data_IF_706973702276
#
_entry.id   IF_706973702276
#
_cell.length_a   1.000
_cell.length_b   1.000
_cell.length_c   1.000
_cell.angle_alpha   90.00
_cell.angle_beta   90.00
_cell.angle_gamma   90.00
#
_symmetry.space_group_name_H-M   'P 1'
#
loop_
_entity.id
_entity.type
_entity.pdbx_description
1 polymer ?
#
# COMPACT_ATOMS: atom_id res chain seq x y z
N UNK A 1 38.61 53.08 -3.81
CA UNK A 1 37.11 52.99 -4.17
C UNK A 1 36.39 51.80 -4.27
N UNK A 2 36.09 51.30 -2.55
CA UNK A 2 35.19 49.68 -2.59
C UNK A 2 33.65 50.37 -3.03
N UNK A 3 33.32 49.32 -4.31
CA UNK A 3 31.83 49.92 -4.59
C UNK A 3 31.15 48.81 -3.57
N UNK A 4 30.17 49.67 -2.99
CA UNK A 4 29.06 49.32 -2.41
C UNK A 4 28.57 48.09 -3.00
N UNK A 5 29.25 46.73 -2.67
CA UNK A 5 28.04 45.66 -2.66
C UNK A 5 26.31 45.71 -2.75
N UNK A 6 25.73 46.06 -3.74
CA UNK A 6 24.61 46.23 -3.70
C UNK A 6 23.55 45.50 -2.92
N UNK A 7 23.54 45.86 -1.95
CA UNK A 7 22.67 45.19 -0.77
C UNK A 7 21.44 44.41 -1.56
N UNK A 8 20.74 44.78 -2.71
CA UNK A 8 19.94 44.03 -3.38
C UNK A 8 20.38 42.64 -4.19
N UNK A 9 21.97 42.85 -4.55
CA UNK A 9 22.34 41.71 -5.06
C UNK A 9 22.42 40.44 -3.82
N UNK A 10 23.12 40.88 -2.42
CA UNK A 10 22.56 40.37 -1.12
C UNK A 10 21.96 39.36 -1.17
N UNK A 11 20.86 40.36 -1.21
CA UNK A 11 19.54 39.90 -0.87
C UNK A 11 19.32 38.34 -1.97
N UNK A 12 19.59 38.90 -3.10
CA UNK A 12 19.04 37.72 -4.28
C UNK A 12 19.56 36.73 -4.04
N UNK A 13 21.04 36.52 -3.69
CA UNK A 13 22.21 35.50 -3.60
C UNK A 13 21.64 34.74 -2.36
N UNK A 14 21.32 35.34 -1.36
CA UNK A 14 20.82 34.76 0.10
C UNK A 14 19.41 34.22 -0.50
N UNK A 15 18.33 34.81 -1.29
CA UNK A 15 16.94 34.01 -1.85
C UNK A 15 17.64 32.65 -2.41
N UNK A 16 18.37 32.99 -3.41
CA UNK A 16 18.58 31.63 -4.06
C UNK A 16 19.27 30.57 -3.42
N UNK A 17 20.07 30.74 -2.40
CA UNK A 17 20.71 29.61 -1.41
C UNK A 17 19.92 29.06 -0.65
N UNK A 18 18.56 29.54 -0.48
CA UNK A 18 17.53 29.01 0.63
C UNK A 18 16.36 27.88 -0.25
N UNK A 19 16.65 28.06 -1.24
CA UNK A 19 15.37 27.30 -2.02
C UNK A 19 16.37 26.30 -2.95
N UNK A 20 17.56 26.07 -2.71
CA UNK A 20 18.40 24.73 -3.06
C UNK A 20 17.81 23.48 -1.96
N UNK A 21 17.71 23.82 -0.42
CA UNK A 21 18.00 22.79 0.45
C UNK A 21 16.70 22.29 0.86
N UNK A 22 15.21 22.69 0.26
CA UNK A 22 14.10 22.29 0.09
C UNK A 22 13.93 21.14 -0.99
N UNK A 23 14.02 21.35 -2.23
CA UNK A 23 14.12 20.76 -3.32
C UNK A 23 14.62 19.55 -3.44
N UNK A 24 15.62 19.66 -3.45
CA UNK A 24 16.37 18.08 -3.14
C UNK A 24 15.85 17.20 -2.09
N UNK A 25 15.33 17.39 -0.49
CA UNK A 25 14.62 16.90 0.44
C UNK A 25 13.27 16.66 0.09
N UNK A 26 12.38 17.40 -0.53
CA UNK A 26 11.23 17.02 -1.26
C UNK A 26 11.43 15.79 -2.16
N UNK A 27 12.55 16.00 -3.23
CA UNK A 27 12.15 15.21 -4.27
C UNK A 27 12.94 13.16 -3.54
N UNK A 28 14.11 13.37 -2.95
CA UNK A 28 14.09 12.33 -2.20
C UNK A 28 13.69 11.80 -1.37
N UNK A 29 12.19 12.49 -0.15
CA UNK A 29 11.18 11.82 0.52
C UNK A 29 10.35 11.23 -0.79
N UNK A 30 9.83 11.80 -1.75
CA UNK A 30 9.05 11.55 -3.19
C UNK A 30 9.70 9.86 -3.65
N UNK A 31 10.69 9.94 -3.69
CA UNK A 31 11.69 8.57 -4.47
C UNK A 31 10.81 7.44 -3.61
N UNK A 32 11.56 8.03 -1.55
CA UNK A 32 11.42 7.14 -1.07
C UNK A 32 9.47 6.70 -0.71
N UNK A 33 9.10 7.51 -0.87
CA UNK A 33 7.49 6.97 -1.23
C UNK A 33 6.90 6.05 -2.25
N UNK A 34 7.82 6.58 -3.28
CA UNK A 34 7.78 5.83 -4.52
C UNK A 34 8.31 4.31 -4.71
N UNK A 35 9.57 4.26 -3.64
CA UNK A 35 9.81 3.00 -3.18
C UNK A 35 9.68 2.38 -2.76
N UNK A 36 8.82 2.34 -1.14
CA UNK A 36 8.12 1.79 -0.50
C UNK A 36 6.37 1.62 -1.19
N UNK A 37 6.37 2.16 -1.82
CA UNK A 37 4.76 1.80 -2.77
C UNK A 37 5.32 0.61 -3.57
N UNK A 38 6.35 0.53 -4.53
CA UNK A 38 6.83 -0.70 -4.96
C UNK A 38 7.00 -2.06 -4.15
N UNK A 39 7.55 -1.85 -3.06
CA UNK A 39 7.25 -2.76 -2.05
C UNK A 39 6.03 -3.64 -1.84
N UNK A 40 4.91 -2.64 -1.46
CA UNK A 40 3.66 -3.06 -1.29
C UNK A 40 2.89 -3.42 -2.90
N UNK A 41 3.33 -3.19 -3.89
CA UNK A 41 2.50 -3.70 -5.12
C UNK A 41 3.33 -5.22 -5.36
N UNK A 42 4.64 -5.53 -4.89
CA UNK A 42 5.26 -6.76 -5.14
C UNK A 42 4.83 -7.66 -3.92
N UNK A 43 4.44 -6.90 -3.01
CA UNK A 43 3.65 -8.08 -1.72
C UNK A 43 2.37 -8.72 -1.90
N UNK A 44 1.76 -7.34 -2.65
CA UNK A 44 0.27 -7.77 -3.03
C UNK A 44 -0.20 -8.50 -4.39
N UNK A 45 0.98 -7.93 -5.33
CA UNK A 45 1.55 -8.97 -6.61
C UNK A 45 1.81 -10.90 -5.99
N UNK A 46 2.40 -10.91 -5.30
CA UNK A 46 2.55 -12.35 -5.00
C UNK A 46 1.92 -12.86 -3.89
N UNK A 47 0.66 -12.14 -3.58
CA UNK A 47 -0.18 -13.03 -2.71
C UNK A 47 -1.96 -13.67 -3.93
N UNK A 48 -1.74 -12.11 -5.34
CA UNK A 48 -2.58 -12.37 -6.54
C UNK A 48 -2.45 -13.66 -6.82
N UNK A 49 -0.74 -13.93 -7.23
CA UNK A 49 -0.13 -15.12 -8.25
C UNK A 49 -0.21 -16.78 -7.43
N UNK A 50 -0.69 -16.34 -5.84
CA UNK A 50 -0.82 -18.20 -5.22
C UNK A 50 -2.22 -18.24 -5.10
N UNK A 51 -2.80 -17.08 -5.74
CA UNK A 51 -4.29 -17.55 -5.26
C UNK A 51 -5.29 -18.64 -6.58
N UNK A 52 -4.78 -18.79 -7.90
CA UNK A 52 -5.10 -19.52 -8.46
C UNK A 52 -4.80 -20.87 -8.03
N UNK A 53 -3.60 -21.43 -8.07
CA UNK A 53 -2.63 -22.55 -7.51
C UNK A 53 -3.64 -22.79 -6.08
N UNK A 54 -4.17 -21.86 -5.20
CA UNK A 54 -5.13 -22.18 -3.97
C UNK A 54 -6.34 -23.14 -4.37
N UNK A 55 -7.15 -22.32 -5.53
CA UNK A 55 -8.05 -22.60 -5.39
C UNK A 55 -8.20 -23.75 -6.57
N UNK A 56 -7.52 -23.85 -7.80
CA UNK A 56 -6.91 -25.32 -7.91
C UNK A 56 -6.96 -26.62 -6.97
N UNK A 57 -5.99 -26.35 -5.65
CA UNK A 57 -6.07 -27.32 -4.89
C UNK A 57 -7.43 -27.10 -3.83
N UNK A 58 -8.11 -26.77 -3.70
CA UNK A 58 -8.93 -26.58 -2.94
C UNK A 58 -10.03 -27.11 -3.61
N UNK A 59 -10.28 -26.58 -4.98
CA UNK A 59 -11.59 -27.29 -5.77
C UNK A 59 -10.95 -28.97 -6.05
N UNK A 60 -9.93 -29.36 -6.03
CA UNK A 60 -10.09 -30.67 -6.09
C UNK A 60 -10.46 -31.41 -5.10
N UNK A 61 -10.42 -31.06 -4.10
CA UNK A 61 -11.29 -31.83 -2.67
C UNK A 61 -12.60 -31.39 -1.99
N UNK A 62 -13.10 -30.20 -2.66
CA UNK A 62 -14.05 -28.86 -1.92
C UNK A 62 -14.94 -28.83 -3.26
N UNK A 63 -15.06 -29.80 -4.14
CA UNK A 63 -16.00 -29.46 -5.34
C UNK A 63 -17.14 -28.85 -5.10
N UNK A 64 -17.95 -29.42 -3.90
CA UNK A 64 -19.09 -28.38 -3.49
C UNK A 64 -19.23 -27.13 -3.33
N UNK A 65 -18.19 -26.52 -2.90
CA UNK A 65 -17.50 -25.02 -1.95
C UNK A 65 -17.62 -23.92 -3.62
N UNK A 66 -18.75 -24.33 -4.11
CA UNK A 66 -18.60 -23.26 -5.59
C UNK A 66 -18.87 -21.59 -5.04
N UNK A 67 -19.42 -21.34 -4.36
CA UNK A 67 -20.03 -19.41 -4.15
C UNK A 67 -18.60 -19.29 -3.75
N UNK A 68 -17.94 -20.14 -2.03
CA UNK A 68 -16.49 -19.95 -1.96
C UNK A 68 -15.26 -19.82 -2.84
N UNK A 69 -15.51 -20.43 -3.61
CA UNK A 69 -14.01 -20.52 -4.37
C UNK A 69 -14.65 -19.48 -5.70
N UNK A 70 -16.03 -19.05 -6.09
CA UNK A 70 -16.26 -17.71 -7.09
C UNK A 70 -15.59 -16.79 -6.44
N UNK A 71 -16.51 -16.17 -4.64
CA UNK A 71 -16.00 -15.05 -4.29
C UNK A 71 -14.45 -14.96 -4.14
N UNK A 72 -13.37 -15.92 -3.73
CA UNK A 72 -12.08 -16.04 -4.22
C UNK A 72 -11.96 -15.02 -5.52
N UNK A 73 -12.48 -16.00 -6.73
CA UNK A 73 -12.15 -15.46 -8.24
C UNK A 73 -12.31 -14.20 -8.46
N UNK A 74 -13.75 -13.98 -8.06
CA UNK A 74 -14.41 -12.75 -8.20
C UNK A 74 -13.42 -11.73 -7.54
N UNK A 75 -13.18 -11.75 -6.17
CA UNK A 75 -12.16 -10.66 -5.48
C UNK A 75 -10.79 -10.17 -5.62
N UNK A 76 -10.28 -11.65 -6.94
CA UNK A 76 -9.20 -11.38 -7.42
C UNK A 76 -8.85 -11.15 -8.61
N UNK A 77 -10.16 -10.93 -9.16
CA UNK A 77 -10.24 -9.83 -10.93
C UNK A 77 -10.87 -8.75 -10.42
N UNK A 78 -11.44 -8.14 -9.26
CA UNK A 78 -11.89 -7.05 -8.97
C UNK A 78 -9.96 -6.29 -8.29
N UNK A 79 -9.46 -7.38 -7.59
CA UNK A 79 -8.40 -6.82 -7.40
C UNK A 79 -7.19 -6.10 -8.71
N UNK A 80 -7.26 -7.44 -9.77
CA UNK A 80 -6.53 -7.25 -11.29
C UNK A 80 -6.96 -6.12 -11.84
N UNK A 81 -8.18 -5.63 -11.78
CA UNK A 81 -8.35 -4.40 -12.60
C UNK A 81 -8.44 -3.16 -11.99
N UNK A 82 -7.96 -3.20 -11.21
CA UNK A 82 -7.60 -1.41 -10.23
C UNK A 82 -6.12 -1.35 -11.20
N UNK A 83 -5.87 -0.28 -11.61
CA UNK A 83 -4.79 0.32 -12.08
C UNK A 83 -3.44 0.92 -11.29
N UNK A 84 -2.35 0.30 -10.93
CA UNK A 84 -1.35 0.62 -9.88
C UNK A 84 -0.85 1.91 -10.32
N UNK A 85 -1.52 3.27 -10.52
CA UNK A 85 -0.81 4.61 -11.63
C UNK A 85 -0.20 5.24 -10.28
N UNK A 86 0.57 6.36 -10.46
CA UNK A 86 0.42 7.82 -10.03
C UNK A 86 -0.98 8.20 -9.22
N UNK A 87 -1.74 8.13 -9.73
CA UNK A 87 -2.50 9.29 -9.60
C UNK A 87 -3.68 8.14 -8.57
N UNK A 88 -3.42 6.96 -8.40
CA UNK A 88 -3.88 5.88 -7.01
C UNK A 88 -3.39 6.59 -5.81
N UNK A 89 -2.15 7.43 -5.28
CA UNK A 89 -1.45 7.53 -4.89
C UNK A 89 -1.97 9.08 -3.92
N UNK A 90 -2.42 9.44 -5.38
CA UNK A 90 -3.18 11.37 -5.00
C UNK A 90 -4.65 11.80 -4.95
N UNK A 91 -5.33 10.67 -5.45
CA UNK A 91 -6.43 10.37 -5.19
C UNK A 91 -6.97 9.66 -4.07
N UNK A 92 -7.42 10.17 -3.26
CA UNK A 92 -8.43 9.61 -1.93
C UNK A 92 -9.58 8.87 -2.20
N UNK A 93 -10.53 8.76 -3.60
CA UNK A 93 -11.27 7.88 -3.60
C UNK A 93 -11.24 7.03 -4.84
N UNK A 94 -9.71 6.75 -5.44
CA UNK A 94 -9.24 5.39 -6.08
C UNK A 94 -8.51 4.79 -5.06
N UNK A 95 -7.74 5.55 -4.01
CA UNK A 95 -6.78 5.16 -2.83
C UNK A 95 -7.83 4.38 -1.97
N UNK A 96 -9.23 4.17 -1.64
CA UNK A 96 -10.25 3.89 -0.87
C UNK A 96 -10.77 2.85 -1.71
N UNK A 97 -10.87 2.97 -3.39
CA UNK A 97 -11.84 1.40 -3.67
C UNK A 97 -10.58 0.20 -3.80
N UNK A 98 -9.38 1.17 -4.02
CA UNK A 98 -7.78 -0.43 -3.72
C UNK A 98 -7.96 -1.10 -2.59
N UNK A 99 -8.54 0.10 -1.44
CA UNK A 99 -8.00 -0.53 -0.40
C UNK A 99 -9.07 -1.33 0.33
N UNK A 100 -10.29 -0.92 0.03
CA UNK A 100 -11.79 -1.92 -0.19
C UNK A 100 -11.93 -3.65 -1.25
N UNK A 101 -10.82 -2.95 -2.23
CA UNK A 101 -10.64 -4.52 -2.97
C UNK A 101 -9.79 -5.84 -2.34
N UNK A 102 -8.71 -4.76 -1.80
CA UNK A 102 -7.58 -5.25 -0.83
C UNK A 102 -8.44 -6.26 0.14
N UNK A 103 -9.51 -5.58 0.96
CA UNK A 103 -10.03 -5.99 2.40
C UNK A 103 -10.97 -7.04 1.38
N UNK A 104 -11.62 -7.01 0.91
CA UNK A 104 -12.86 -7.84 0.09
C UNK A 104 -11.94 -9.39 0.09
N UNK A 105 -10.75 -9.09 -0.71
CA UNK A 105 -9.89 -10.36 -1.09
C UNK A 105 -9.66 -10.81 0.20
N UNK A 106 -8.72 -10.10 1.16
CA UNK A 106 -8.73 -11.06 2.27
C UNK A 106 -9.51 -11.72 3.46
N UNK A 107 -10.99 -11.29 3.34
CA UNK A 107 -12.44 -11.46 3.70
C UNK A 107 -12.51 -12.77 3.19
N UNK A 108 -12.71 -12.99 1.64
CA UNK A 108 -12.75 -14.04 1.00
C UNK A 108 -12.09 -15.55 0.98
N UNK A 109 -10.43 -14.96 1.04
CA UNK A 109 -9.47 -15.97 1.71
C UNK A 109 -9.93 -16.45 2.80
N UNK A 110 -9.83 -15.46 4.18
CA UNK A 110 -10.42 -15.96 5.37
C UNK A 110 -11.73 -16.68 5.36
N UNK A 111 -12.76 -16.70 4.57
CA UNK A 111 -13.62 -17.94 4.42
C UNK A 111 -13.46 -18.87 3.92
N UNK A 112 -12.74 -18.82 2.69
CA UNK A 112 -12.20 -19.80 1.96
C UNK A 112 -11.18 -21.05 3.39
N UNK A 113 -10.14 -20.37 4.38
CA UNK A 113 -9.94 -21.07 5.22
C UNK A 113 -10.82 -21.67 6.32
N UNK A 114 -11.67 -21.28 6.39
CA UNK A 114 -12.68 -21.74 7.32
C UNK A 114 -13.82 -22.72 6.90
N UNK A 115 -13.68 -22.33 5.40
CA UNK A 115 -14.36 -23.99 4.36
C UNK A 115 -13.14 -25.20 4.53
N UNK A 116 -12.00 -25.05 4.35
CA UNK A 116 -11.20 -25.85 4.60
C UNK A 116 -11.25 -26.46 6.15
N UNK A 117 -11.38 -26.07 7.28
CA UNK A 117 -11.46 -26.77 8.56
C UNK A 117 -12.36 -27.91 8.22
N UNK A 118 -13.35 -27.82 7.35
CA UNK A 118 -14.66 -29.15 7.01
C UNK A 118 -14.15 -30.10 6.06
N UNK A 119 -12.50 -30.10 5.70
CA UNK A 119 -12.18 -30.97 4.55
C UNK A 119 -10.87 -31.76 5.50
N UNK A 120 -10.81 -32.44 6.33
CA UNK A 120 -9.52 -33.02 6.69
C UNK A 120 -8.15 -33.48 5.16
N UNK A 121 -8.88 -34.26 4.18
CA UNK A 121 -7.69 -34.83 4.08
C UNK A 121 -7.34 -34.08 2.50
N UNK A 122 -7.69 -32.53 3.16
CA UNK A 122 -7.46 -31.66 1.88
C UNK A 122 -6.25 -30.85 2.86
N UNK A 123 -6.98 -30.47 4.18
CA UNK A 123 -6.29 -29.89 5.58
C UNK A 123 -4.48 -30.61 5.66
N UNK A 124 -4.83 -31.84 5.53
CA UNK A 124 -3.52 -32.83 5.80
C UNK A 124 -2.49 -32.81 4.07
N UNK A 125 -3.40 -31.74 3.04
CA UNK A 125 -2.70 -32.45 1.61
C UNK A 125 -1.24 -31.32 1.81
N UNK A 126 0.07 -31.66 1.67
CA UNK A 126 1.24 -30.86 1.83
C UNK A 126 1.50 -29.30 0.53
N UNK A 127 0.37 -29.63 -0.71
CA UNK A 127 0.66 -28.91 -1.46
C UNK A 127 -0.01 -27.75 -1.00
N UNK A 128 -1.19 -27.65 -0.14
CA UNK A 128 -2.37 -26.89 0.51
C UNK A 128 -1.63 -26.37 1.91
N UNK A 129 -1.01 -27.37 2.15
CA UNK A 129 -0.04 -26.32 3.84
C UNK A 129 0.83 -25.46 3.25
N UNK A 130 1.62 -25.54 2.11
CA UNK A 130 2.95 -24.92 1.58
C UNK A 130 2.31 -23.83 1.00
N UNK A 131 0.92 -23.53 1.02
CA UNK A 131 0.04 -22.57 -0.29
C UNK A 131 -0.38 -22.04 1.19
N UNK A 132 -0.93 -22.11 1.75
CA UNK A 132 -0.87 -21.50 3.29
C UNK A 132 -0.10 -20.89 3.86
N UNK A 133 0.85 -21.45 3.94
CA UNK A 133 1.93 -20.84 4.71
C UNK A 133 2.85 -19.76 3.66
N UNK A 134 2.54 -19.74 2.29
CA UNK A 134 3.40 -18.88 1.71
C UNK A 134 2.39 -17.59 1.66
N UNK A 135 1.11 -17.88 2.02
CA UNK A 135 -0.01 -17.15 2.20
C UNK A 135 0.17 -16.09 3.42
N UNK A 136 0.53 -16.80 4.52
CA UNK A 136 0.78 -15.89 5.93
C UNK A 136 1.84 -15.55 5.95
N UNK A 137 2.83 -15.49 5.43
CA UNK A 137 4.19 -15.32 5.19
C UNK A 137 4.09 -13.80 4.16
N UNK A 138 3.38 -14.32 2.89
CA UNK A 138 2.68 -12.61 2.24
C UNK A 138 2.14 -11.53 3.16
N UNK A 139 1.02 -12.16 3.56
CA UNK A 139 0.25 -11.19 4.50
C UNK A 139 0.83 -10.57 5.39
N UNK A 140 1.89 -11.19 6.10
CA UNK A 140 2.99 -10.53 7.09
C UNK A 140 3.71 -9.46 5.72
N UNK A 141 4.50 -9.72 4.84
CA UNK A 141 4.57 -8.98 4.03
C UNK A 141 4.21 -7.64 3.86
N UNK A 142 2.70 -7.44 3.20
CA UNK A 142 2.19 -6.81 3.00
C UNK A 142 1.66 -5.66 4.31
N UNK A 143 1.66 -6.19 5.66
CA UNK A 143 1.80 -5.14 6.68
C UNK A 143 2.69 -4.79 7.06
N UNK A 144 3.93 -5.29 7.19
CA UNK A 144 4.94 -4.11 7.06
C UNK A 144 5.57 -3.28 5.75
N UNK A 145 4.95 -4.14 4.83
CA UNK A 145 5.01 -3.21 3.70
C UNK A 145 4.23 -1.57 3.28
N UNK A 146 3.10 -1.42 4.08
CA UNK A 146 1.84 -0.84 4.23
C UNK A 146 2.35 0.19 5.48
N UNK A 147 3.04 -0.61 6.53
CA UNK A 147 3.73 0.18 7.70
C UNK A 147 4.66 1.09 7.41
N UNK A 148 5.67 0.72 6.10
CA UNK A 148 7.10 1.49 5.91
C UNK A 148 6.16 2.29 4.98
N UNK A 149 5.26 2.03 4.08
CA UNK A 149 4.66 2.68 3.05
C UNK A 149 4.27 4.11 3.78
N UNK A 150 3.32 3.99 4.90
CA UNK A 150 3.05 4.93 5.48
C UNK A 150 3.81 5.82 6.25
N UNK A 151 4.90 5.09 6.88
CA UNK A 151 6.20 6.71 7.76
C UNK A 151 6.39 7.10 6.61
N UNK A 152 6.64 6.27 5.24
CA UNK A 152 7.33 7.63 4.35
C UNK A 152 6.56 8.30 3.77
N UNK A 153 5.30 8.09 3.51
CA UNK A 153 3.93 9.25 3.39
C UNK A 153 4.17 9.92 4.38
N UNK A 154 4.24 10.03 5.86
CA UNK A 154 4.58 10.98 6.38
C UNK A 154 5.10 12.00 6.59
N UNK A 155 6.78 11.16 6.41
CA UNK A 155 7.63 11.88 5.72
C UNK A 155 7.80 13.30 4.73
N UNK A 156 7.33 12.36 3.57
CA UNK A 156 7.16 13.31 2.70
C UNK A 156 5.96 14.44 2.39
N UNK A 157 4.54 13.94 3.04
CA UNK A 157 3.53 14.83 3.14
C UNK A 157 4.01 15.74 4.28
N UNK A 158 5.02 15.79 5.65
CA UNK A 158 5.18 16.64 6.22
C UNK A 158 6.36 17.28 5.46
N UNK A 159 6.98 17.18 4.52
CA UNK A 159 7.89 17.80 4.12
C UNK A 159 7.54 18.90 2.87
N UNK A 160 6.83 18.43 2.20
CA UNK A 160 5.88 19.78 1.42
C UNK A 160 4.67 21.03 2.40
N UNK A 161 4.78 20.75 3.29
CA UNK A 161 3.78 21.47 3.91
C UNK A 161 4.96 22.59 5.55
N UNK A 162 6.08 21.84 5.32
CA UNK A 162 6.29 23.40 6.44
C UNK A 162 7.55 24.36 5.71
N UNK A 163 7.66 25.02 6.24
CA UNK A 163 8.62 26.51 5.80
C UNK A 163 9.97 26.05 5.87
N UNK A 164 10.64 26.23 4.48
CA UNK A 164 10.51 27.02 3.76
C UNK A 164 10.15 25.92 2.38
N UNK A 165 10.15 25.01 2.72
CA UNK A 165 9.79 23.82 1.51
C UNK A 165 8.19 24.11 0.71
N UNK A 166 7.36 24.16 1.61
CA UNK A 166 5.92 24.72 0.81
C UNK A 166 5.96 25.56 -0.25
N UNK A 167 7.15 26.71 0.00
CA UNK A 167 6.94 27.62 -1.17
C UNK A 167 7.94 26.87 -2.35
N UNK A 168 9.05 26.33 -1.93
CA UNK A 168 9.20 25.42 -3.31
C UNK A 168 8.37 24.29 -3.56
N UNK A 169 7.37 23.96 -3.06
CA UNK A 169 6.54 22.92 -3.34
C UNK A 169 5.39 23.85 -4.41
N UNK A 170 5.29 24.89 -3.76
CA UNK A 170 3.78 25.79 -4.42
C UNK A 170 3.96 26.32 -5.94
N UNK A 171 5.94 26.54 -5.86
CA UNK A 171 6.12 27.48 -6.87
C UNK A 171 7.05 26.66 -8.14
N UNK A 172 7.58 25.64 -7.95
CA UNK A 172 8.32 24.92 -8.49
C UNK A 172 7.79 23.39 -8.67
N UNK A 173 7.10 22.41 -7.93
CA UNK A 173 6.88 21.14 -7.80
C UNK A 173 5.63 20.78 -8.22
N UNK A 174 4.57 21.38 -7.32
CA UNK A 174 3.15 21.45 -7.58
C UNK A 174 2.68 19.91 -6.97
N UNK A 175 3.58 18.79 -6.25
CA UNK A 175 3.67 17.82 -6.03
C UNK A 175 2.05 17.70 -4.56
N UNK A 176 1.37 16.69 -4.99
CA UNK A 176 0.21 16.26 -3.90
C UNK A 176 0.52 16.10 -3.22
N UNK A 177 -0.45 15.78 -1.79
CA UNK A 177 -0.36 15.02 -0.50
C UNK A 177 -0.51 13.67 -1.11
N UNK A 178 -0.01 12.56 -0.34
CA UNK A 178 -0.38 11.08 -0.60
C UNK A 178 -0.95 10.39 0.02
N UNK A 179 -1.90 9.49 -0.16
CA UNK A 179 -2.66 8.84 0.69
C UNK A 179 -2.03 7.81 1.47
N UNK A 180 -2.10 7.67 3.26
CA UNK A 180 -1.74 6.62 3.34
C UNK A 180 -2.87 5.70 4.16
N UNK A 181 -2.45 4.16 3.89
CA UNK A 181 -3.53 2.75 4.87
C UNK A 181 -3.79 3.48 5.71
N UNK A 182 -5.72 3.35 5.45
CA UNK A 182 -6.32 3.75 6.83
C UNK A 182 -6.30 2.44 7.58
N UNK A 183 -6.94 1.97 8.75
CA UNK A 183 -7.30 0.82 9.83
C UNK A 183 -8.53 0.69 9.19
N UNK A 184 -8.81 -0.40 8.90
CA UNK A 184 -9.87 -1.43 8.68
C UNK A 184 -11.24 -0.36 9.35
N UNK A 185 -12.27 -0.08 8.77
CA UNK A 185 -13.17 0.34 9.90
C UNK A 185 -13.71 -1.09 10.65
N UNK A 186 -13.81 -0.98 11.98
CA UNK A 186 -13.79 -2.04 12.83
C UNK A 186 -13.15 -2.18 13.82
N UNK A 187 -12.20 -2.18 12.95
CA UNK A 187 -10.70 -2.57 13.96
C UNK A 187 -10.93 -1.87 14.86
N UNK A 188 -11.21 -1.01 15.71
CA UNK A 188 -11.21 0.26 16.97
C UNK A 188 -11.97 -1.15 17.37
N UNK A 189 -12.57 -2.00 17.89
CA UNK A 189 -13.29 -2.26 18.24
C UNK A 189 -12.74 -4.15 18.91
N UNK A 190 -11.70 -3.90 20.32
CA UNK A 190 -11.14 -5.32 20.45
C UNK A 190 -12.39 -6.26 20.64
N UNK A 191 -12.02 -7.50 19.90
CA UNK A 191 -12.64 -8.45 20.03
C UNK A 191 -13.31 -9.19 21.28
N UNK A 192 -14.61 -8.95 21.66
CA UNK A 192 -15.31 -9.09 23.16
C UNK A 192 -15.13 -10.96 22.87
N UNK A 193 -14.16 -11.40 23.59
CA UNK A 193 -14.16 -13.04 24.15
C UNK A 193 -15.21 -13.53 25.20
N UNK A 194 -16.50 -13.68 24.89
CA UNK A 194 -17.07 -14.92 25.40
C UNK A 194 -17.04 -15.93 25.83
N UNK A 195 -16.74 -15.92 27.47
CA UNK A 195 -16.31 -17.58 27.51
C UNK A 195 -17.60 -17.92 27.93
#
# INVERSE_FOLDING_TARGET
MRRPINFSLMILVLTLTMTGCGYNTIQTNEEAVKAAWGDVEAAYQRRNDLIPNLVEVVKAYAKHEKETLTAVTEARAKVGSIQMNKNLLEDPNAFSQFQAAQGAMSSALSRLMVVVERYPDLKANQNFQDLQHQLEGTENRINVARTRYNKTVEVFNGSIRVFPNNLTNKFLLGLKLKEPFKAEAGSEKAPQVKF
#
